data_IF_271465712911
#
_entry.id   IF_271465712911
#
_cell.length_a   1.000
_cell.length_b   1.000
_cell.length_c   1.000
_cell.angle_alpha   90.00
_cell.angle_beta   90.00
_cell.angle_gamma   90.00
#
_symmetry.space_group_name_H-M   'P 1'
#
loop_
_entity.id
_entity.type
_entity.pdbx_description
1 polymer ?
#
# COMPACT_ATOMS: atom_id res chain seq x y z
N UNK A 1 -14.84 22.38 -2.69
CA UNK A 1 -13.49 21.37 -2.25
C UNK A 1 -12.25 22.69 -1.71
N UNK A 2 -11.84 22.09 -0.44
CA UNK A 2 -10.60 23.07 0.37
C UNK A 2 -9.98 21.80 1.05
N UNK A 3 -8.94 22.27 1.00
CA UNK A 3 -7.82 20.99 1.63
C UNK A 3 -6.58 21.71 2.31
N UNK A 4 -6.16 21.44 3.20
CA UNK A 4 -4.96 22.15 4.23
C UNK A 4 -4.72 21.18 4.89
N UNK A 5 -3.40 20.74 5.11
CA UNK A 5 -3.17 20.13 6.10
C UNK A 5 -1.86 20.63 6.53
N UNK A 6 -1.18 20.55 7.95
CA UNK A 6 -0.08 21.30 8.52
C UNK A 6 0.45 20.27 9.62
N UNK A 7 2.24 19.58 9.08
CA UNK A 7 2.94 19.24 9.75
C UNK A 7 4.07 19.67 10.04
N UNK A 8 4.26 19.69 11.90
CA UNK A 8 5.03 20.28 12.84
C UNK A 8 6.21 19.33 13.10
N UNK A 9 6.18 18.03 13.33
CA UNK A 9 6.54 17.31 13.86
C UNK A 9 7.44 16.46 13.07
N UNK A 10 8.79 16.85 13.01
CA UNK A 10 10.08 16.02 12.04
C UNK A 10 9.18 14.62 12.03
N UNK A 11 9.20 13.32 13.34
CA UNK A 11 8.59 12.15 13.05
C UNK A 11 7.70 11.94 12.28
N UNK A 12 6.60 12.41 12.33
CA UNK A 12 5.44 12.25 11.65
C UNK A 12 5.95 12.67 10.27
N UNK A 13 6.53 13.80 9.79
CA UNK A 13 6.73 14.26 8.53
C UNK A 13 7.26 12.95 7.93
N UNK A 14 8.78 12.27 8.47
CA UNK A 14 9.65 11.12 7.92
C UNK A 14 8.80 9.72 8.00
N UNK A 15 7.86 10.10 8.88
CA UNK A 15 6.64 8.63 8.76
C UNK A 15 5.93 8.94 7.12
N UNK A 16 5.44 10.11 7.20
CA UNK A 16 4.38 10.60 6.13
C UNK A 16 5.31 10.26 4.84
N UNK A 17 6.08 10.72 4.67
CA UNK A 17 7.94 11.04 3.19
C UNK A 17 8.06 9.16 2.83
N UNK A 18 8.08 8.35 4.15
CA UNK A 18 8.29 7.17 3.81
C UNK A 18 7.02 6.30 3.27
N UNK A 19 6.03 6.52 3.73
CA UNK A 19 4.66 6.01 3.24
C UNK A 19 4.70 6.28 1.79
N UNK A 20 4.28 7.52 1.25
CA UNK A 20 4.81 8.29 0.00
C UNK A 20 5.65 7.55 -0.91
N UNK A 21 6.39 7.37 -0.36
CA UNK A 21 7.92 6.67 -1.22
C UNK A 21 7.85 5.31 -0.77
N UNK A 22 7.07 4.79 -0.15
CA UNK A 22 6.58 3.28 -0.31
C UNK A 22 5.32 2.81 -1.47
N UNK A 23 4.54 3.76 -1.70
CA UNK A 23 3.50 3.86 -2.88
C UNK A 23 4.23 4.17 -3.95
N UNK A 24 5.13 5.34 -3.98
CA UNK A 24 5.57 5.45 -5.18
C UNK A 24 6.35 4.14 -6.12
N UNK A 25 6.81 3.55 -5.31
CA UNK A 25 7.65 2.16 -5.62
C UNK A 25 6.71 1.14 -6.04
N UNK A 26 5.17 0.99 -5.68
CA UNK A 26 4.12 0.45 -5.96
C UNK A 26 3.35 0.44 -7.42
N UNK A 27 3.26 1.88 -7.48
CA UNK A 27 2.47 2.39 -8.75
C UNK A 27 2.93 3.66 -9.06
N UNK A 28 2.52 4.05 -10.52
CA UNK A 28 2.98 5.45 -11.41
C UNK A 28 1.98 6.32 -11.01
N UNK A 29 0.88 6.02 -10.78
CA UNK A 29 -0.56 6.74 -10.40
C UNK A 29 -1.09 6.66 -9.61
N UNK A 30 -1.99 6.70 -8.37
CA UNK A 30 -3.03 6.15 -7.64
C UNK A 30 -4.10 7.61 -7.20
N UNK A 31 -4.96 7.03 -6.90
CA UNK A 31 -6.50 8.01 -6.56
C UNK A 31 -6.15 8.03 -4.74
N UNK A 32 -5.41 9.72 -4.23
CA UNK A 32 -5.55 9.87 -3.06
C UNK A 32 -7.23 10.44 -2.67
N UNK A 33 -7.52 9.82 -1.73
CA UNK A 33 -8.99 10.15 -1.27
C UNK A 33 -8.91 10.68 -0.08
N UNK A 34 -9.09 11.87 0.48
CA UNK A 34 -8.89 12.34 1.37
C UNK A 34 -10.69 12.19 2.25
N UNK A 35 -10.73 11.82 3.47
CA UNK A 35 -11.85 11.85 4.40
C UNK A 35 -11.52 12.95 5.49
N UNK A 36 -11.97 13.70 6.17
CA UNK A 36 -12.45 14.14 7.62
C UNK A 36 -11.48 13.51 8.90
N UNK A 37 -11.41 11.89 9.06
CA UNK A 37 -10.39 10.89 9.65
C UNK A 37 -9.54 10.62 9.44
N UNK A 38 -9.73 10.08 7.85
CA UNK A 38 -8.32 9.78 7.36
C UNK A 38 -7.76 10.06 5.88
N UNK A 39 -6.75 9.35 5.22
CA UNK A 39 -6.37 9.75 3.93
C UNK A 39 -5.92 8.03 3.33
N UNK A 40 -6.28 7.93 2.07
CA UNK A 40 -6.15 7.01 1.50
C UNK A 40 -5.47 6.85 0.19
N UNK A 41 -4.65 5.76 -0.18
CA UNK A 41 -4.31 6.06 -1.47
C UNK A 41 -4.93 4.38 -1.96
N UNK A 42 -4.99 5.20 -2.80
CA UNK A 42 -6.07 3.30 -3.87
C UNK A 42 -5.58 3.48 -5.08
N UNK A 43 -5.27 1.96 -5.63
CA UNK A 43 -4.92 2.23 -6.66
C UNK A 43 -6.38 0.94 -7.29
N UNK A 44 -7.10 0.92 -8.25
CA UNK A 44 -8.09 0.50 -8.76
C UNK A 44 -7.13 -0.85 -9.29
N UNK A 45 -7.73 -1.67 -10.04
CA UNK A 45 -7.27 -3.19 -10.38
C UNK A 45 -7.88 -3.22 -11.73
N UNK A 46 -7.31 -2.39 -12.57
CA UNK A 46 -7.16 -2.30 -13.80
C UNK A 46 -6.23 -3.07 -14.44
N UNK A 47 -6.88 -3.36 -15.81
CA UNK A 47 -5.69 -4.39 -16.64
C UNK A 47 -4.87 -3.50 -17.43
N UNK A 48 -4.56 -2.31 -16.88
CA UNK A 48 -3.40 -1.33 -16.99
C UNK A 48 -2.31 -1.92 -16.60
N UNK A 49 -2.54 -2.13 -15.31
CA UNK A 49 -1.68 -2.56 -13.59
C UNK A 49 -1.59 -3.77 -13.32
N UNK A 50 -1.76 -4.47 -14.67
CA UNK A 50 -1.90 -6.23 -14.41
C UNK A 50 -2.68 -6.66 -13.58
N UNK A 51 -4.02 -5.99 -13.51
CA UNK A 51 -5.17 -6.42 -12.43
C UNK A 51 -4.73 -6.19 -11.03
N UNK A 52 -3.73 -5.20 -10.70
CA UNK A 52 -3.41 -5.36 -9.38
C UNK A 52 -4.00 -4.21 -8.80
N UNK A 53 -4.44 -4.75 -7.20
CA UNK A 53 -5.25 -3.42 -6.38
C UNK A 53 -4.61 -3.26 -4.94
N UNK A 54 -4.63 -2.16 -4.77
CA UNK A 54 -4.06 -1.46 -3.79
C UNK A 54 -4.94 -0.89 -2.85
N UNK A 55 -4.82 -0.86 -1.13
CA UNK A 55 -5.22 0.10 -0.51
C UNK A 55 -4.48 0.36 0.91
N UNK A 56 -4.45 1.41 0.58
CA UNK A 56 -3.46 2.28 1.99
C UNK A 56 -4.18 3.49 2.53
N UNK A 57 -3.79 2.59 4.15
CA UNK A 57 -5.25 3.37 4.69
C UNK A 57 -4.29 4.88 5.95
N UNK A 58 -3.80 5.28 6.19
CA UNK A 58 -3.67 6.39 7.39
C UNK A 58 -4.73 7.57 8.09
N UNK A 59 -4.57 7.31 9.13
CA UNK A 59 -5.47 8.17 10.56
C UNK A 59 -4.59 9.46 10.44
N UNK A 60 -5.52 10.50 10.01
CA UNK A 60 -4.63 11.67 9.54
C UNK A 60 -4.14 12.16 11.29
N UNK A 61 -5.04 12.16 12.06
CA UNK A 61 -4.44 12.75 13.43
C UNK A 61 -2.86 12.08 14.20
N UNK A 62 -2.45 11.38 13.14
CA UNK A 62 -1.25 10.42 13.35
C UNK A 62 -0.33 11.51 12.79
N UNK A 63 -0.55 12.54 11.45
CA UNK A 63 0.48 13.01 11.02
C UNK A 63 0.12 14.30 11.27
N UNK A 64 -1.05 14.83 11.24
CA UNK A 64 -1.42 16.46 11.39
C UNK A 64 -1.43 17.28 12.42
N UNK A 65 -1.08 17.99 12.77
CA UNK A 65 -1.27 19.41 13.50
C UNK A 65 -2.13 19.81 13.15
N UNK A 66 -2.84 20.08 12.46
CA UNK A 66 -3.81 21.03 11.67
C UNK A 66 -4.36 20.37 10.60
N UNK A 67 -5.39 19.76 10.50
CA UNK A 67 -6.11 19.01 9.02
C UNK A 67 -7.75 19.59 8.84
N UNK A 68 -7.74 20.41 8.27
CA UNK A 68 -9.14 20.99 7.82
C UNK A 68 -9.20 20.82 6.21
N UNK A 69 -10.67 19.96 5.74
CA UNK A 69 -10.56 20.07 4.51
C UNK A 69 -12.56 20.08 4.29
N UNK A 70 -12.83 20.81 3.15
CA UNK A 70 -13.86 21.03 2.86
C UNK A 70 -14.36 20.05 1.52
N UNK A 71 -15.44 19.39 1.34
CA UNK A 71 -15.66 18.17 0.14
C UNK A 71 -16.30 19.41 -0.80
N UNK A 72 -17.23 18.29 -1.23
CA UNK A 72 -18.13 18.95 -2.90
C UNK A 72 -19.48 19.23 -1.74
N UNK A 73 -19.40 18.51 -0.68
CA UNK A 73 -21.00 19.34 -0.32
C UNK A 73 -21.08 18.50 1.21
N UNK A 74 -21.83 18.73 1.97
CA UNK A 74 -21.97 18.67 3.39
C UNK A 74 -22.02 17.10 3.65
N UNK A 75 -23.05 16.98 2.27
CA UNK A 75 -23.46 15.06 2.47
C UNK A 75 -22.28 14.15 1.78
N UNK A 76 -21.42 15.11 1.07
CA UNK A 76 -20.08 14.09 0.38
C UNK A 76 -19.24 14.56 0.66
N UNK A 77 -18.73 14.73 2.06
CA UNK A 77 -17.72 15.76 2.23
C UNK A 77 -16.39 14.86 2.20
N UNK A 78 -15.92 14.49 0.94
CA UNK A 78 -14.68 14.02 0.64
C UNK A 78 -14.23 14.68 -0.84
N UNK A 79 -12.59 14.08 -0.64
CA UNK A 79 -11.77 14.75 -2.18
C UNK A 79 -11.05 13.69 -2.52
N UNK A 80 -11.43 13.19 -4.07
CA UNK A 80 -10.99 12.06 -4.38
C UNK A 80 -9.89 12.88 -5.61
N UNK A 81 -8.57 12.77 -5.71
CA UNK A 81 -7.45 13.33 -6.37
C UNK A 81 -6.40 11.84 -6.92
N UNK A 82 -6.42 12.14 -8.52
CA UNK A 82 -5.26 11.59 -8.86
C UNK A 82 -4.02 12.43 -8.80
N UNK A 83 -3.18 11.82 -8.54
CA UNK A 83 -1.80 12.01 -7.87
C UNK A 83 -0.37 10.67 -8.77
N UNK A 84 0.54 11.47 -9.02
CA UNK A 84 1.49 10.57 -9.30
C UNK A 84 2.48 10.49 -7.94
N UNK A 85 2.85 9.35 -7.61
CA UNK A 85 3.14 9.45 -6.08
C UNK A 85 4.84 9.63 -5.63
N UNK A 86 5.21 9.49 -6.97
CA UNK A 86 6.44 9.98 -7.29
C UNK A 86 6.87 11.50 -6.97
N UNK A 87 5.90 12.31 -7.83
CA UNK A 87 6.35 13.86 -7.42
C UNK A 87 6.04 14.39 -6.38
N UNK A 88 5.09 13.69 -5.39
CA UNK A 88 4.90 13.61 -3.94
C UNK A 88 6.05 13.66 -3.27
N UNK A 89 7.07 11.77 -3.45
CA UNK A 89 7.36 11.51 -2.96
C UNK A 89 9.16 12.82 -2.75
N UNK A 90 8.98 13.08 -4.23
CA UNK A 90 10.00 14.14 -4.57
C UNK A 90 9.83 15.69 -3.96
N UNK A 91 9.26 16.02 -3.97
CA UNK A 91 8.68 16.95 -3.24
C UNK A 91 8.83 16.98 -1.13
N UNK A 92 8.37 15.68 -0.70
CA UNK A 92 8.30 15.40 0.59
C UNK A 92 9.96 15.73 0.43
N UNK A 93 10.25 14.55 -0.14
CA UNK A 93 12.44 14.46 0.71
C UNK A 93 12.96 16.07 0.42
N UNK A 94 12.71 17.42 -0.28
CA UNK A 94 13.20 18.07 -0.19
C UNK A 94 13.05 18.82 1.57
N UNK A 95 11.95 18.57 1.97
CA UNK A 95 11.48 19.20 3.13
C UNK A 95 11.61 18.13 4.63
N UNK A 96 12.49 17.20 4.25
CA UNK A 96 12.39 16.36 5.64
C UNK A 96 13.28 16.92 7.07
N UNK A 97 13.71 17.67 6.75
CA UNK A 97 14.27 19.09 7.93
C UNK A 97 13.50 19.90 8.45
N UNK A 98 12.81 19.97 7.48
CA UNK A 98 11.89 21.59 7.93
C UNK A 98 10.93 21.27 9.14
N UNK A 99 10.72 22.82 9.83
CA UNK A 99 10.42 23.07 10.70
C UNK A 99 8.68 23.19 10.53
N UNK A 100 8.71 23.58 9.80
CA UNK A 100 6.82 22.51 9.25
C UNK A 100 6.55 22.55 8.10
N UNK A 101 5.58 21.96 7.69
CA UNK A 101 5.06 21.53 6.50
C UNK A 101 3.33 21.58 6.29
N UNK A 102 3.21 22.46 5.36
CA UNK A 102 1.83 22.76 4.89
C UNK A 102 1.57 22.25 3.54
N UNK A 103 0.68 21.33 3.45
CA UNK A 103 0.10 20.75 2.18
C UNK A 103 -1.45 21.19 1.78
N UNK A 104 -1.46 21.72 0.82
CA UNK A 104 -2.83 22.71 0.46
C UNK A 104 -3.31 22.15 -0.78
N UNK A 105 -4.96 22.07 -1.29
CA UNK A 105 -5.00 21.88 -2.39
C UNK A 105 -5.13 23.52 -3.04
N UNK A 106 -4.25 23.71 -4.15
CA UNK A 106 -4.80 25.36 -4.70
C UNK A 106 -5.39 24.91 -6.19
N UNK A 107 -5.90 25.67 -6.65
CA UNK A 107 -5.62 26.45 -8.13
C UNK A 107 -5.10 27.33 -8.74
N UNK A 108 -3.42 26.45 -9.41
CA UNK A 108 -2.95 27.85 -10.00
C UNK A 108 -3.47 27.53 -11.76
N UNK A 109 -2.42 27.60 -12.32
CA UNK A 109 -2.77 27.16 -13.67
C UNK A 109 -3.79 25.66 -14.19
N UNK A 110 -3.50 24.47 -13.29
CA UNK A 110 -4.10 23.33 -13.26
C UNK A 110 -4.18 22.99 -11.40
N UNK A 111 -4.98 22.20 -11.00
CA UNK A 111 -5.27 21.93 -9.51
C UNK A 111 -4.11 21.41 -8.52
N UNK A 112 -3.80 21.43 -7.65
CA UNK A 112 -2.25 21.36 -7.95
C UNK A 112 -2.05 20.98 -6.18
N UNK A 113 -1.68 20.38 -5.45
CA UNK A 113 -1.01 19.99 -4.41
C UNK A 113 0.30 20.44 -3.99
N UNK A 114 -0.08 21.78 -3.25
CA UNK A 114 1.09 22.37 -3.13
C UNK A 114 1.75 22.17 -1.39
N UNK A 115 2.94 21.70 -1.28
CA UNK A 115 3.69 21.47 -0.59
C UNK A 115 4.58 22.45 0.03
N UNK A 116 4.12 23.46 0.96
CA UNK A 116 4.68 24.40 1.36
C UNK A 116 5.79 24.41 2.93
N UNK A 117 7.14 24.69 2.67
CA UNK A 117 7.87 24.02 3.71
C UNK A 117 8.46 25.42 4.62
N UNK A 118 8.75 25.84 5.61
CA UNK A 118 9.84 26.30 6.54
C UNK A 118 11.05 25.91 6.80
N UNK A 119 12.17 25.78 6.07
CA UNK A 119 13.45 25.37 6.25
C UNK A 119 13.79 25.69 7.59
N UNK A 120 14.94 25.17 8.43
CA UNK A 120 15.51 25.54 9.22
C UNK A 120 16.73 26.24 8.69
N UNK A 121 17.05 28.10 9.27
CA UNK A 121 18.49 28.97 8.60
C UNK A 121 19.01 29.12 9.78
N UNK A 122 20.11 29.83 9.34
CA UNK A 122 21.38 29.78 10.22
C UNK A 122 20.97 31.74 10.39
N UNK A 123 20.44 32.25 9.17
CA UNK A 123 20.13 33.91 9.27
C UNK A 123 18.67 33.87 9.84
N UNK A 124 18.03 35.21 10.19
CA UNK A 124 17.44 35.77 10.40
C UNK A 124 16.28 36.04 9.78
N UNK A 125 16.31 35.22 8.63
CA UNK A 125 14.94 35.21 7.54
C UNK A 125 15.00 33.34 7.71
N UNK A 126 13.73 32.91 7.52
CA UNK A 126 13.02 32.08 7.26
C UNK A 126 13.27 31.45 5.78
N UNK A 127 13.56 30.46 5.47
CA UNK A 127 13.71 30.39 4.12
C UNK A 127 12.30 28.93 3.79
N UNK A 128 11.33 29.62 3.13
CA UNK A 128 10.45 29.32 2.37
C UNK A 128 10.86 28.01 0.92
N UNK A 129 10.24 26.72 1.20
CA UNK A 129 10.55 26.03 0.24
C UNK A 129 8.63 25.80 -0.34
N UNK A 130 8.15 25.77 -1.83
CA UNK A 130 7.40 25.59 -1.92
C UNK A 130 7.08 24.50 -3.38
N UNK A 131 6.52 23.53 -3.25
CA UNK A 131 6.48 22.87 -4.19
C UNK A 131 5.01 22.51 -4.62
N UNK A 132 5.00 23.04 -5.97
CA UNK A 132 3.73 22.44 -6.32
C UNK A 132 3.49 21.47 -7.32
N UNK A 133 2.51 20.08 -6.91
CA UNK A 133 2.42 18.72 -7.54
C UNK A 133 1.42 19.21 -8.19
N UNK A 134 1.23 18.59 -9.59
CA UNK A 134 -0.18 18.52 -10.38
C UNK A 134 -0.78 17.42 -10.09
N UNK A 135 -2.33 17.62 -10.28
CA UNK A 135 -3.48 16.70 -9.57
C UNK A 135 -4.66 16.99 -10.21
N UNK A 136 -4.91 15.71 -10.54
CA UNK A 136 -6.52 15.73 -11.33
C UNK A 136 -7.58 15.93 -10.59
N UNK A 137 -8.54 16.30 -10.51
CA UNK A 137 -9.89 15.85 -9.87
C UNK A 137 -10.76 14.76 -10.26
N UNK A 138 -10.78 13.58 -9.28
CA UNK A 138 -11.82 12.66 -9.95
C UNK A 138 -13.38 13.33 -9.77
N UNK A 139 -13.63 12.83 -10.66
CA UNK A 139 -15.25 12.70 -11.04
C UNK A 139 -15.92 11.81 -10.34
N UNK A 140 -17.36 12.52 -9.20
CA UNK A 140 -18.29 11.20 -8.29
C UNK A 140 -18.51 10.44 -8.93
N UNK A 141 -18.73 10.50 -10.28
CA UNK A 141 -19.36 9.29 -10.80
C UNK A 141 -18.49 8.25 -10.90
N UNK A 142 -17.28 8.55 -10.39
CA UNK A 142 -16.01 7.07 -10.07
C UNK A 142 -15.74 7.04 -9.20
N UNK A 143 -15.68 7.70 -8.45
CA UNK A 143 -15.57 7.33 -6.68
C UNK A 143 -16.48 5.54 -6.10
N UNK A 144 -17.07 5.25 -6.86
CA UNK A 144 -17.41 4.22 -6.29
C UNK A 144 -16.13 3.01 -7.34
N UNK A 145 -15.97 3.20 -7.79
CA UNK A 145 -14.83 2.42 -8.19
C UNK A 145 -13.31 2.43 -7.33
N UNK A 146 -13.23 3.20 -5.83
CA UNK A 146 -12.05 3.08 -5.13
C UNK A 146 -12.96 2.98 -3.89
N UNK A 147 -13.90 2.34 -3.49
CA UNK A 147 -13.97 1.42 -2.47
C UNK A 147 -13.09 0.73 -2.10
N UNK A 148 -12.73 0.69 -0.85
CA UNK A 148 -12.11 -0.54 -0.08
C UNK A 148 -12.37 -1.70 -0.67
N UNK A 149 -11.60 -2.57 -1.34
CA UNK A 149 -11.74 -4.17 -1.80
C UNK A 149 -12.67 -4.82 -0.67
N UNK A 150 -12.98 -5.40 -0.82
CA UNK A 150 -14.03 -6.57 0.12
C UNK A 150 -12.98 -8.10 0.50
N UNK A 151 -12.80 -8.10 1.26
CA UNK A 151 -11.75 -9.24 1.95
C UNK A 151 -12.59 -10.14 1.18
N UNK A 152 -11.87 -11.42 0.35
CA UNK A 152 -12.56 -12.30 -0.06
C UNK A 152 -11.88 -13.58 0.77
N UNK A 153 -12.84 -14.80 0.66
CA UNK A 153 -13.01 -16.02 1.27
C UNK A 153 -11.25 -16.48 1.03
N UNK A 154 -10.69 -16.58 2.25
CA UNK A 154 -9.60 -16.97 1.46
C UNK A 154 -9.12 -18.84 2.34
N UNK A 155 -8.49 -19.46 1.26
CA UNK A 155 -8.43 -20.57 1.87
C UNK A 155 -7.03 -20.85 3.05
N UNK A 156 -5.74 -20.58 2.82
CA UNK A 156 -4.69 -19.92 3.63
C UNK A 156 -4.20 -18.67 4.18
N UNK A 157 -4.47 -18.47 5.19
CA UNK A 157 -3.77 -17.29 6.10
C UNK A 157 -2.18 -17.73 6.69
N UNK A 158 -1.13 -16.82 6.59
CA UNK A 158 0.26 -17.11 6.88
C UNK A 158 0.87 -16.05 7.51
N UNK A 159 1.72 -15.49 8.39
CA UNK A 159 2.93 -14.50 8.19
C UNK A 159 3.97 -14.54 7.11
N UNK A 160 4.35 -13.37 6.41
CA UNK A 160 5.49 -13.91 6.16
C UNK A 160 6.55 -13.73 6.44
N UNK A 161 7.83 -13.88 6.12
CA UNK A 161 8.73 -14.29 6.34
C UNK A 161 9.34 -12.69 6.58
N UNK A 162 10.52 -12.47 6.95
CA UNK A 162 11.03 -11.37 6.94
C UNK A 162 11.55 -11.09 5.10
N UNK A 163 10.41 -9.65 5.42
CA UNK A 163 10.46 -9.12 3.86
C UNK A 163 11.73 -9.02 3.38
N UNK A 164 13.06 -8.50 3.49
CA UNK A 164 14.80 -8.83 3.38
C UNK A 164 14.76 -9.55 2.66
N UNK A 165 14.47 -10.98 3.06
CA UNK A 165 15.07 -12.39 2.98
C UNK A 165 14.33 -13.20 1.81
N UNK A 166 12.84 -12.66 1.77
CA UNK A 166 12.24 -12.56 0.34
C UNK A 166 12.47 -12.59 -0.74
N UNK A 167 12.29 -10.89 -0.33
CA UNK A 167 12.97 -9.95 -1.65
C UNK A 167 14.18 -10.43 -2.24
N UNK A 168 14.85 -10.80 -1.48
CA UNK A 168 16.66 -11.09 -1.67
C UNK A 168 16.48 -12.24 -3.03
N UNK A 169 15.22 -13.39 -2.48
CA UNK A 169 14.84 -14.67 -3.08
C UNK A 169 14.36 -14.06 -4.52
N UNK A 170 13.41 -13.41 -4.33
CA UNK A 170 12.67 -13.09 -5.52
C UNK A 170 13.30 -12.20 -6.48
N UNK A 171 14.75 -11.86 -5.99
CA UNK A 171 15.24 -10.81 -7.18
C UNK A 171 15.69 -11.63 -7.57
N UNK A 172 16.68 -13.05 -7.20
CA UNK A 172 17.64 -13.67 -7.66
C UNK A 172 16.62 -14.53 -8.86
N UNK A 173 15.40 -14.76 -8.60
CA UNK A 173 14.37 -15.84 -9.00
C UNK A 173 13.60 -15.19 -10.39
N UNK A 174 13.57 -13.93 -10.37
CA UNK A 174 12.97 -12.92 -11.43
C UNK A 174 13.86 -13.28 -12.67
N UNK A 175 15.53 -13.56 -12.60
CA UNK A 175 15.99 -13.44 -13.71
C UNK A 175 16.09 -15.11 -14.18
N UNK A 176 15.28 -16.12 -13.48
CA UNK A 176 14.92 -16.91 -14.14
C UNK A 176 13.66 -17.57 -14.93
N UNK A 177 12.68 -16.93 -14.40
CA UNK A 177 11.12 -17.05 -15.09
C UNK A 177 10.39 -15.64 -14.66
N UNK A 178 9.59 -14.94 -15.25
CA UNK A 178 8.16 -14.24 -15.27
C UNK A 178 7.61 -14.63 -14.28
N UNK A 179 6.95 -15.52 -13.28
CA UNK A 179 6.55 -16.37 -13.10
C UNK A 179 6.62 -16.69 -12.28
N UNK A 180 5.74 -16.83 -10.74
CA UNK A 180 6.54 -17.44 -9.30
C UNK A 180 5.24 -18.09 -8.80
N UNK A 181 4.86 -19.28 -8.55
CA UNK A 181 3.89 -19.86 -7.91
C UNK A 181 4.40 -19.63 -5.90
N UNK A 182 3.59 -19.18 -5.24
CA UNK A 182 3.50 -19.49 -3.93
C UNK A 182 2.58 -20.38 -3.65
N UNK A 183 3.21 -20.86 -2.87
CA UNK A 183 2.42 -22.27 -1.87
C UNK A 183 2.01 -21.76 -0.61
N UNK A 184 1.50 -22.12 0.23
CA UNK A 184 1.29 -22.03 2.14
C UNK A 184 0.11 -22.76 2.41
N UNK A 185 0.54 -23.29 3.39
CA UNK A 185 -0.41 -23.96 4.00
C UNK A 185 -1.34 -23.67 5.72
N UNK A 186 -1.97 -24.23 6.21
CA UNK A 186 -2.23 -24.10 7.87
C UNK A 186 -1.20 -24.15 9.01
N UNK A 187 -0.07 -24.59 8.28
CA UNK A 187 1.00 -25.30 9.39
C UNK A 187 2.15 -24.75 9.97
N UNK A 188 2.11 -23.51 9.21
CA UNK A 188 3.53 -22.31 8.96
C UNK A 188 4.36 -22.88 8.19
N UNK A 189 3.91 -23.47 6.95
CA UNK A 189 5.23 -23.59 5.73
C UNK A 189 4.55 -22.56 4.67
N UNK A 190 5.37 -22.22 3.65
CA UNK A 190 5.14 -21.37 2.70
C UNK A 190 6.11 -21.63 1.56
N UNK A 191 6.27 -22.11 0.37
CA UNK A 191 7.31 -22.13 -0.29
C UNK A 191 7.13 -21.03 -1.69
N UNK A 192 8.03 -20.59 -2.07
CA UNK A 192 8.07 -19.86 -3.12
C UNK A 192 8.45 -20.68 -4.57
N UNK A 193 8.43 -21.27 -5.43
CA UNK A 193 8.49 -22.44 -6.75
C UNK A 193 8.64 -21.46 -8.20
N UNK A 194 9.40 -21.49 -8.94
CA UNK A 194 9.65 -21.61 -9.91
C UNK A 194 10.06 -23.01 -10.99
N UNK A 195 9.18 -23.09 -11.73
CA UNK A 195 9.30 -23.96 -12.82
C UNK A 195 9.59 -23.71 -14.12
N UNK A 196 10.72 -24.07 -15.01
CA UNK A 196 10.73 -23.59 -16.19
C UNK A 196 11.52 -24.96 -17.03
N UNK A 197 11.50 -25.00 -18.17
CA UNK A 197 11.88 -26.14 -19.19
C UNK A 197 13.61 -26.40 -18.32
N UNK A 198 14.28 -25.84 -18.04
CA UNK A 198 15.84 -25.69 -17.90
C UNK A 198 15.94 -26.10 -16.38
N UNK A 199 15.16 -25.49 -15.52
CA UNK A 199 15.26 -25.45 -13.93
C UNK A 199 14.28 -25.36 -13.10
N UNK A 200 14.19 -25.97 -12.03
CA UNK A 200 12.81 -25.80 -11.16
C UNK A 200 13.71 -24.98 -9.67
N UNK A 201 13.70 -24.27 -9.63
CA UNK A 201 14.06 -23.70 -8.36
C UNK A 201 12.84 -23.56 -7.10
N UNK A 202 12.98 -24.11 -5.77
CA UNK A 202 12.00 -23.93 -4.78
C UNK A 202 12.55 -23.10 -3.33
N UNK A 203 12.31 -22.36 -3.16
CA UNK A 203 12.23 -22.05 -1.84
C UNK A 203 11.17 -21.95 -0.36
N UNK A 204 11.64 -22.34 0.38
CA UNK A 204 11.04 -22.95 1.79
C UNK A 204 10.85 -22.38 2.85
N UNK A 205 10.23 -21.85 3.15
CA UNK A 205 10.42 -20.90 4.41
C UNK A 205 9.16 -21.83 5.43
N UNK A 206 10.01 -22.51 6.97
CA UNK A 206 9.17 -22.83 7.67
C UNK A 206 8.95 -22.00 8.85
N UNK A 207 8.35 -23.06 10.17
CA UNK A 207 8.17 -21.79 11.17
C UNK A 207 7.17 -20.81 10.80
N UNK A 208 7.19 -20.54 9.95
CA UNK A 208 6.27 -19.55 10.29
C UNK A 208 4.33 -19.29 10.95
N UNK A 209 4.44 -18.41 11.53
CA UNK A 209 2.91 -18.33 12.16
C UNK A 209 1.82 -18.24 11.24
N UNK A 210 0.23 -19.30 11.66
CA UNK A 210 -0.42 -18.74 11.25
C UNK A 210 -1.47 -18.10 12.01
N UNK A 211 -2.56 -16.74 11.48
CA UNK A 211 -2.99 -15.80 12.45
C UNK A 211 -4.67 -16.97 12.43
N UNK A 212 -4.70 -17.34 13.91
CA UNK A 212 -5.63 -17.82 13.96
C UNK A 212 -7.03 -16.64 13.80
N UNK A 213 -7.59 -16.63 12.60
CA UNK A 213 -9.03 -16.25 12.23
C UNK A 213 -10.06 -16.54 12.81
N UNK A 214 -10.49 -16.33 14.49
CA UNK A 214 -10.73 -17.19 15.13
C UNK A 214 -11.95 -17.50 14.55
N UNK A 215 -12.80 -18.94 14.98
CA UNK A 215 -13.69 -19.09 15.07
C UNK A 215 -14.89 -18.54 16.01
N UNK A 216 -14.89 -17.19 16.45
CA UNK A 216 -15.39 -15.64 16.42
C UNK A 216 -15.96 -14.96 15.75
N UNK A 217 -16.36 -15.25 14.63
CA UNK A 217 -16.91 -13.92 13.44
C UNK A 217 -17.66 -15.39 12.39
N UNK A 218 -18.07 -16.45 12.66
CA UNK A 218 -19.28 -17.28 12.23
C UNK A 218 -20.48 -17.41 12.86
N UNK A 219 -20.95 -16.16 12.89
CA UNK A 219 -22.51 -16.22 13.51
C UNK A 219 -23.06 -16.39 12.13
N UNK A 220 -23.10 -16.57 11.10
CA UNK A 220 -23.94 -17.27 9.83
C UNK A 220 -22.77 -18.00 9.36
N UNK A 221 -23.70 -18.83 8.70
CA UNK A 221 -23.52 -21.02 8.65
C UNK A 221 -23.39 -20.95 7.67
N UNK A 222 -21.60 -20.40 7.07
CA UNK A 222 -20.61 -20.76 5.82
C UNK A 222 -19.97 -21.69 6.44
N UNK A 223 -19.58 -23.23 5.99
CA UNK A 223 -18.66 -23.34 6.30
C UNK A 223 -17.30 -23.13 5.86
N UNK A 224 -16.38 -22.93 6.85
CA UNK A 224 -15.55 -22.90 6.54
C UNK A 224 -14.50 -24.29 6.50
N UNK A 225 -14.42 -24.65 5.10
CA UNK A 225 -14.33 -25.97 4.81
C UNK A 225 -13.07 -26.68 5.15
N UNK A 226 -13.08 -27.36 6.23
CA UNK A 226 -11.98 -28.15 6.70
C UNK A 226 -10.92 -28.95 5.60
N UNK A 227 -10.15 -27.50 5.10
CA UNK A 227 -8.80 -28.07 4.83
C UNK A 227 -8.03 -28.75 5.84
N UNK A 228 -7.46 -30.16 4.91
CA UNK A 228 -6.63 -30.73 5.66
C UNK A 228 -5.21 -29.35 6.04
N UNK A 229 -4.51 -29.67 7.15
CA UNK A 229 -3.67 -28.32 7.90
C UNK A 229 -2.55 -28.40 6.73
N UNK A 230 -2.38 -29.48 6.80
CA UNK A 230 -1.10 -30.03 5.74
C UNK A 230 -1.42 -29.62 4.08
N UNK A 231 -2.53 -29.44 3.38
CA UNK A 231 -3.14 -29.25 2.25
C UNK A 231 -2.30 -27.40 1.61
N UNK A 232 -1.84 -27.72 0.71
CA UNK A 232 -0.95 -26.49 0.41
C UNK A 232 -1.84 -25.72 -0.25
N UNK A 233 -2.40 -24.25 -0.29
CA UNK A 233 -2.98 -23.38 -1.66
C UNK A 233 -1.76 -22.83 -2.05
N UNK A 234 -2.00 -23.06 -3.53
CA UNK A 234 -1.17 -23.11 -4.81
C UNK A 234 -1.77 -21.61 -5.42
N UNK A 235 -0.66 -20.27 -5.80
CA UNK A 235 -1.44 -18.95 -6.53
C UNK A 235 0.33 -19.02 -7.36
N UNK A 236 -0.36 -18.97 -8.64
CA UNK A 236 0.78 -18.36 -9.64
C UNK A 236 0.45 -16.70 -10.16
N UNK A 237 1.25 -16.28 -9.69
CA UNK A 237 1.84 -14.74 -9.77
C UNK A 237 2.55 -14.02 -11.05
N UNK A 238 2.42 -13.21 -10.81
CA UNK A 238 3.54 -12.20 -11.75
C UNK A 238 4.65 -12.34 -10.76
N UNK A 239 6.01 -12.44 -10.92
CA UNK A 239 7.29 -12.20 -9.63
C UNK A 239 7.52 -10.50 -9.90
N UNK A 240 7.41 -9.83 -10.99
CA UNK A 240 7.26 -8.26 -11.01
C UNK A 240 6.68 -7.75 -10.45
N UNK A 241 5.43 -7.86 -9.92
CA UNK A 241 4.33 -7.41 -9.31
C UNK A 241 4.64 -7.95 -7.70
N UNK A 242 5.12 -8.81 -7.58
CA UNK A 242 5.73 -9.32 -5.93
C UNK A 242 6.65 -8.80 -5.81
N UNK A 243 7.52 -8.51 -6.86
CA UNK A 243 9.16 -7.66 -6.08
C UNK A 243 8.94 -6.01 -6.40
N UNK A 244 8.17 -5.46 -6.67
CA UNK A 244 7.14 -4.45 -6.80
C UNK A 244 6.80 -3.97 -5.47
N UNK A 245 5.98 -4.88 -4.74
CA UNK A 245 6.24 -4.94 -3.20
C UNK A 245 7.05 -5.17 -2.36
N UNK A 246 7.70 -5.81 -2.37
CA UNK A 246 8.81 -6.21 -2.25
C UNK A 246 10.01 -4.92 -1.87
N UNK A 247 9.94 -4.47 -2.92
CA UNK A 247 11.14 -2.85 -3.19
C UNK A 247 10.72 -1.92 -2.72
N UNK A 248 9.51 -1.65 -2.58
CA UNK A 248 8.52 -0.40 -1.54
C UNK A 248 8.59 -0.60 0.05
N UNK A 249 8.75 -1.87 0.51
CA UNK A 249 8.93 -1.98 1.70
C UNK A 249 10.10 -2.12 2.38
N UNK A 250 10.76 -0.44 2.78
CA UNK A 250 12.01 -0.09 3.05
C UNK A 250 12.28 -0.51 4.84
N UNK A 251 11.08 -0.58 5.27
CA UNK A 251 11.15 -1.01 6.85
C UNK A 251 10.06 -2.41 7.25
N UNK A 252 10.68 -2.96 8.20
CA UNK A 252 10.17 -4.14 8.55
C UNK A 252 8.95 -3.75 9.58
N UNK A 253 7.48 -4.49 8.98
CA UNK A 253 5.89 -3.89 9.37
C UNK A 253 5.76 -4.64 10.41
N UNK A 254 4.96 -4.27 11.60
CA UNK A 254 4.74 -4.80 12.87
C UNK A 254 4.00 -5.88 12.57
N UNK A 255 3.23 -5.98 11.66
CA UNK A 255 2.68 -7.18 11.11
C UNK A 255 2.56 -7.59 10.10
N UNK A 256 3.11 -8.60 8.70
CA UNK A 256 2.89 -8.75 7.99
C UNK A 256 2.37 -10.24 7.49
N UNK A 257 0.57 -10.26 6.62
CA UNK A 257 0.60 -11.38 6.62
C UNK A 257 0.12 -11.63 4.78
N UNK A 258 -0.22 -12.24 4.67
CA UNK A 258 -0.15 -13.67 3.43
C UNK A 258 -1.47 -14.18 3.15
N UNK A 259 -2.84 -14.01 2.70
CA UNK A 259 -3.78 -14.72 2.13
C UNK A 259 -3.92 -15.29 0.34
N UNK A 260 -4.05 -16.32 0.57
CA UNK A 260 -3.93 -17.04 -0.46
C UNK A 260 -5.13 -17.82 -0.92
N UNK A 261 -6.00 -16.87 -1.99
CA UNK A 261 -7.50 -17.98 -2.71
C UNK A 261 -6.62 -18.59 -3.64
N UNK A 262 -6.70 -19.81 -3.30
CA UNK A 262 -6.20 -21.00 -4.43
C UNK A 262 -6.19 -20.85 -5.64
N UNK A 263 -5.49 -20.75 -6.86
CA UNK A 263 -5.51 -20.15 -8.04
C UNK A 263 -6.05 -18.88 -8.47
N UNK A 264 -6.25 -18.21 -7.72
CA UNK A 264 -7.38 -16.98 -7.72
C UNK A 264 -6.07 -15.60 -7.26
N UNK A 265 -5.89 -15.41 -6.49
CA UNK A 265 -5.46 -14.12 -6.18
C UNK A 265 -4.35 -14.29 -4.59
N UNK A 266 -3.30 -13.40 -4.48
CA UNK A 266 -2.51 -13.45 -3.48
C UNK A 266 -3.00 -11.67 -2.70
N UNK A 267 -3.11 -11.96 -1.45
CA UNK A 267 -3.56 -10.51 -0.62
C UNK A 267 -2.45 -11.04 0.34
N UNK A 268 -1.50 -9.86 0.31
CA UNK A 268 -0.80 -8.86 1.42
C UNK A 268 -1.24 -8.10 2.16
N UNK A 269 -1.53 -8.23 3.39
CA UNK A 269 -1.69 -6.85 4.24
C UNK A 269 -0.37 -7.16 5.15
N UNK A 270 -0.04 -5.46 5.34
CA UNK A 270 0.78 -4.68 6.15
C UNK A 270 0.36 -3.81 6.85
N UNK A 271 0.94 -4.07 8.56
CA UNK A 271 0.40 -3.65 9.56
C UNK A 271 1.62 -2.81 10.05
N UNK A 272 2.00 -1.30 9.68
CA UNK A 272 3.09 -0.81 10.69
C UNK A 272 2.26 0.44 11.26
N UNK A 273 2.99 0.17 12.66
CA UNK A 273 2.43 1.76 12.95
C UNK A 273 0.68 2.02 12.73
N UNK A 274 0.59 3.01 12.78
CA UNK A 274 -0.98 3.90 12.04
C UNK A 274 -1.10 3.76 10.62
N UNK A 275 -0.18 3.03 9.74
CA UNK A 275 -0.41 2.41 8.54
C UNK A 275 -0.96 1.29 8.25
N UNK A 276 -2.10 1.00 7.30
CA UNK A 276 -2.91 -0.15 6.58
C UNK A 276 -2.19 -0.33 5.94
N UNK A 277 -1.82 -1.02 5.19
CA UNK A 277 -1.59 -1.36 3.61
C UNK A 277 -2.07 -3.11 2.46
N UNK A 278 -2.86 -2.59 2.09
CA UNK A 278 -3.40 -4.18 1.72
C UNK A 278 -3.35 -3.96 0.07
N UNK A 279 -2.49 -5.23 -0.49
CA UNK A 279 -2.10 -5.37 -1.48
C UNK A 279 -2.47 -7.09 -2.01
N UNK A 280 -3.65 -6.45 -3.57
CA UNK A 280 -3.94 -7.41 -4.02
C UNK A 280 -3.06 -8.27 -5.67
N UNK A 281 -2.59 -9.15 -5.71
CA UNK A 281 -1.75 -9.49 -6.97
C UNK A 281 -2.95 -10.83 -7.55
N UNK A 282 -3.12 -10.66 -8.82
CA UNK A 282 -4.45 -11.61 -9.33
C UNK A 282 -3.33 -12.48 -9.87
N UNK A 283 -4.27 -14.36 -9.78
CA UNK A 283 -3.20 -14.96 -10.41
C UNK A 283 -3.10 -14.71 -11.70
N UNK A 284 -1.83 -15.31 -12.46
CA UNK A 284 -1.86 -15.63 -14.01
C UNK A 284 -2.02 -17.03 -14.59
N UNK A 285 -2.69 -17.08 -15.42
CA UNK A 285 -3.15 -18.03 -16.08
C UNK A 285 -1.68 -18.73 -16.78
#
# INVERSE_FOLDING_TARGET
MKFRGKIIDVACLNHFSRVITTISKLTKSCVMRLTPDNLFFVLSGKVTNGGVSMWCELHQANFFDEFQMEGVSSEFNEICLEVTPENLSRALKTVQNAKSVKVKLTKKHCPCLTVAAELPSLSSNSRVVTHDVPVEVVPRSLWHEFKEPSMPDFDVSIYLPPLKTMKNVVDRMKNLSNFLVMEANLSGEMNLKIETDLVSVTTHFKDLGNPSWGDAASQDGGASQSRDPEAMAEVRVDIRKLQQFLVGQQVNPSKAMCNIVHQSVVHLILLHDDVSLQYFIPAVA
#
